data_IF_236281158622
#
_entry.id   IF_236281158622
#
_cell.length_a   1.000
_cell.length_b   1.000
_cell.length_c   1.000
_cell.angle_alpha   90.00
_cell.angle_beta   90.00
_cell.angle_gamma   90.00
#
_symmetry.space_group_name_H-M   'P 1'
#
loop_
_entity.id
_entity.type
_entity.pdbx_description
1 polymer ?
#
# COMPACT_ATOMS: atom_id res chain seq x y z
N UNK A 1 1.28 7.22 21.72
CA UNK A 1 0.65 7.69 21.73
C UNK A 1 -0.66 7.51 21.22
N UNK A 2 -1.62 8.00 22.03
CA UNK A 2 -2.79 7.94 22.24
C UNK A 2 -3.47 9.14 20.79
N UNK A 3 -3.83 8.56 19.77
CA UNK A 3 -4.15 9.10 18.61
C UNK A 3 -5.40 8.92 18.47
N UNK A 4 -6.54 10.02 18.46
CA UNK A 4 -7.85 9.84 18.48
C UNK A 4 -7.90 9.12 17.37
N UNK A 5 -8.42 7.97 17.51
CA UNK A 5 -8.51 6.81 16.14
C UNK A 5 -9.81 6.90 15.59
N UNK A 6 -10.50 7.55 15.16
CA UNK A 6 -12.17 7.80 14.19
C UNK A 6 -13.06 6.69 13.81
N UNK A 7 -11.82 5.71 13.59
CA UNK A 7 -11.79 4.05 12.74
C UNK A 7 -11.60 3.11 12.63
N UNK A 8 -11.35 2.15 12.69
CA UNK A 8 -10.76 1.26 12.38
C UNK A 8 -10.50 0.74 11.29
N UNK A 9 -10.94 0.75 10.26
CA UNK A 9 -10.81 0.22 9.23
C UNK A 9 -10.51 1.81 8.08
N UNK A 10 -10.14 1.76 6.93
CA UNK A 10 -10.12 2.86 6.02
C UNK A 10 -10.43 1.57 4.65
N UNK A 11 -11.31 2.32 3.76
CA UNK A 11 -11.40 1.84 2.37
C UNK A 11 -10.22 2.43 1.42
N UNK A 12 -9.08 1.53 1.25
CA UNK A 12 -8.09 2.29 0.58
C UNK A 12 -8.12 1.25 -0.97
N UNK A 13 -8.97 1.79 -1.71
CA UNK A 13 -9.80 1.50 -2.86
C UNK A 13 -8.98 2.19 -4.01
N UNK A 14 -8.35 1.63 -4.99
CA UNK A 14 -8.01 2.53 -5.92
C UNK A 14 -8.60 2.06 -7.05
N UNK A 15 -8.53 3.55 -7.80
CA UNK A 15 -9.71 3.80 -9.12
C UNK A 15 -9.42 2.98 -10.40
N UNK A 16 -8.10 2.05 -10.43
CA UNK A 16 -7.67 1.10 -11.69
C UNK A 16 -7.03 -0.10 -10.49
N UNK A 17 -7.75 -1.37 -11.19
CA UNK A 17 -6.68 -2.11 -10.68
C UNK A 17 -5.62 -2.75 -11.51
N UNK A 18 -4.40 -2.34 -11.40
CA UNK A 18 -2.93 -2.02 -12.26
C UNK A 18 -1.98 -2.34 -11.25
N UNK A 19 -1.28 -3.12 -11.76
CA UNK A 19 0.08 -3.40 -11.35
C UNK A 19 1.27 -2.31 -10.77
N UNK A 20 1.36 -2.44 -9.67
CA UNK A 20 2.06 -1.47 -8.58
C UNK A 20 1.27 0.00 -8.20
N UNK A 21 0.16 0.21 -8.80
CA UNK A 21 -0.75 1.48 -8.50
C UNK A 21 -1.44 1.32 -7.47
N UNK A 22 -0.22 1.87 -5.98
CA UNK A 22 -0.74 1.59 -4.78
C UNK A 22 -0.32 3.22 -4.16
N UNK A 23 -1.51 4.30 -4.29
CA UNK A 23 -1.36 5.72 -4.18
C UNK A 23 -1.49 5.74 -2.56
N UNK A 24 -1.95 7.42 -2.65
CA UNK A 24 -1.93 7.88 -1.23
C UNK A 24 -2.88 7.21 -0.03
N UNK A 25 -3.96 6.31 -0.60
CA UNK A 25 -4.74 6.17 0.51
C UNK A 25 -4.38 5.10 1.06
N UNK A 26 -3.60 4.30 0.48
CA UNK A 26 -3.16 3.04 1.56
C UNK A 26 -2.66 3.82 2.23
N UNK A 27 -1.00 4.62 2.00
CA UNK A 27 -0.53 5.41 2.86
C UNK A 27 -1.13 6.13 3.96
N UNK A 28 -2.29 6.85 3.60
CA UNK A 28 -3.05 7.62 5.08
C UNK A 28 -3.61 6.43 5.86
N UNK A 29 -4.38 5.49 5.22
CA UNK A 29 -4.94 4.22 6.16
C UNK A 29 -3.44 3.97 7.74
N UNK A 30 -2.21 3.67 7.11
CA UNK A 30 -1.36 3.42 8.10
C UNK A 30 -0.97 4.74 8.91
N UNK A 31 -1.12 5.77 8.36
CA UNK A 31 -0.33 6.89 9.02
C UNK A 31 -1.28 7.72 9.98
N UNK A 32 -2.67 7.80 9.83
CA UNK A 32 -3.98 7.60 11.33
C UNK A 32 -4.06 6.44 11.99
N UNK A 33 -3.84 5.24 11.25
CA UNK A 33 -3.69 4.46 12.47
C UNK A 33 -4.80 3.61 12.48
N UNK A 34 -5.42 3.12 10.97
CA UNK A 34 -6.31 2.81 10.55
C UNK A 34 -5.64 1.85 10.14
N UNK A 35 -6.66 0.43 9.88
CA UNK A 35 -6.03 -1.25 9.04
C UNK A 35 -6.53 -1.09 7.45
N UNK A 36 -5.36 -0.49 6.70
CA UNK A 36 -6.34 -0.50 5.41
C UNK A 36 -7.21 -1.45 4.10
N UNK A 37 -8.20 -1.39 4.09
CA UNK A 37 -8.64 -2.59 3.55
C UNK A 37 -8.62 -2.21 1.86
N UNK A 38 -7.72 -3.03 0.89
CA UNK A 38 -7.10 -2.48 -0.17
C UNK A 38 -8.08 -3.40 -1.32
N UNK A 39 -8.13 -2.88 -2.19
CA UNK A 39 -8.98 -3.26 -3.48
C UNK A 39 -7.77 -2.50 -4.69
N UNK A 40 -7.20 -2.90 -5.44
CA UNK A 40 -6.66 -2.27 -7.20
C UNK A 40 -5.46 -3.51 -6.87
N UNK A 41 -4.24 -2.44 -7.35
CA UNK A 41 -3.05 -4.24 -7.56
C UNK A 41 -3.13 -5.15 -7.04
N UNK A 42 -2.67 -6.49 -7.60
CA UNK A 42 -2.70 -7.67 -6.74
C UNK A 42 -2.11 -7.69 -5.74
N UNK A 43 -2.11 -8.52 -4.74
CA UNK A 43 -1.76 -8.58 -3.40
C UNK A 43 -0.08 -8.93 -3.55
N UNK A 44 0.36 -9.46 -4.28
CA UNK A 44 2.00 -9.49 -4.55
C UNK A 44 2.97 -8.47 -4.87
N UNK A 45 2.31 -7.07 -5.15
CA UNK A 45 2.70 -6.07 -5.72
C UNK A 45 2.97 -4.87 -4.36
N UNK A 46 1.95 -5.24 -3.43
CA UNK A 46 2.33 -4.98 -1.62
C UNK A 46 3.48 -5.42 -1.14
N UNK A 47 3.64 -6.58 -1.27
CA UNK A 47 4.50 -7.90 -0.87
C UNK A 47 6.06 -7.34 -1.02
N UNK A 48 5.58 -6.88 -2.64
CA UNK A 48 7.16 -7.01 -3.50
C UNK A 48 7.71 -5.52 -3.16
N UNK A 49 6.91 -4.49 -2.48
CA UNK A 49 7.34 -3.29 -2.08
C UNK A 49 7.81 -3.08 -0.53
N UNK A 50 8.06 -4.56 0.37
CA UNK A 50 8.31 -5.15 1.72
C UNK A 50 7.15 -4.83 2.69
N UNK A 51 5.85 -4.49 1.93
CA UNK A 51 5.14 -4.44 2.60
C UNK A 51 4.55 -5.34 3.19
N UNK A 52 4.65 -5.56 4.53
CA UNK A 52 4.28 -7.25 5.56
C UNK A 52 2.86 -7.08 5.29
N UNK A 53 2.41 -8.71 4.92
CA UNK A 53 1.07 -8.86 4.71
C UNK A 53 -0.42 -8.79 6.07
N UNK A 54 0.59 -8.38 7.17
CA UNK A 54 -0.59 -8.04 8.50
C UNK A 54 -0.55 -7.00 8.48
N UNK A 55 -0.47 -5.88 7.71
CA UNK A 55 -0.55 -4.69 7.69
C UNK A 55 -1.98 -4.14 6.78
N UNK A 56 -2.22 -4.72 6.34
CA UNK A 56 -3.44 -4.53 5.60
C UNK A 56 -4.02 -5.91 5.06
N UNK A 57 -5.58 -5.16 4.56
CA UNK A 57 -6.88 -6.89 4.24
C UNK A 57 -6.86 -6.59 2.73
N UNK A 58 -6.60 -7.60 1.96
CA UNK A 58 -7.02 -7.51 0.53
C UNK A 58 -7.99 -7.79 -0.13
N UNK A 59 -9.11 -6.90 -0.50
CA UNK A 59 -10.25 -7.99 -0.12
C UNK A 59 -10.58 -8.98 -1.38
N UNK A 60 -9.31 -9.40 -2.24
CA UNK A 60 -9.50 -10.53 -3.03
C UNK A 60 -9.34 -11.96 -2.20
N UNK A 61 -9.01 -11.72 -0.83
CA UNK A 61 -8.54 -12.69 -0.11
C UNK A 61 -10.27 -13.59 0.37
N UNK A 62 -11.00 -13.20 -0.12
CA UNK A 62 -12.35 -12.93 0.60
C UNK A 62 -13.17 -13.81 -0.91
N UNK A 63 -13.96 -14.46 -0.67
CA UNK A 63 -15.20 -15.05 -1.88
C UNK A 63 -16.41 -14.34 -2.13
N UNK A 64 -16.08 -13.45 -0.97
CA UNK A 64 -17.79 -12.77 -1.22
C UNK A 64 -17.21 -11.10 -0.37
N UNK A 65 -17.99 -10.34 -0.46
CA UNK A 65 -18.39 -9.23 0.28
C UNK A 65 -18.80 -9.18 2.09
N UNK A 66 -19.87 -10.17 2.05
CA UNK A 66 -20.74 -11.17 3.37
C UNK A 66 -19.34 -11.86 3.90
N UNK A 67 -18.16 -11.73 3.04
CA UNK A 67 -17.17 -13.01 4.29
C UNK A 67 -16.11 -12.11 4.65
N UNK A 68 -16.02 -10.84 4.13
CA UNK A 68 -14.87 -9.59 4.45
C UNK A 68 -15.35 -8.73 5.82
N UNK A 69 -16.79 -8.98 5.82
CA UNK A 69 -17.73 -8.04 6.32
C UNK A 69 -17.72 -8.85 7.60
N UNK A 70 -17.89 -10.47 7.58
CA UNK A 70 -17.94 -11.58 9.13
C UNK A 70 -16.07 -10.97 9.23
N UNK A 71 -15.96 -11.58 9.08
CA UNK A 71 -14.04 -10.88 9.06
C UNK A 71 -13.39 -9.35 9.70
N UNK A 72 -14.24 -8.82 8.78
CA UNK A 72 -13.88 -7.06 9.55
C UNK A 72 -14.66 -7.07 10.84
N UNK A 73 -16.07 -8.07 11.07
CA UNK A 73 -16.35 -7.74 12.33
C UNK A 73 -15.93 -8.64 13.59
N UNK A 74 -15.17 -9.86 13.20
CA UNK A 74 -14.42 -10.56 13.82
C UNK A 74 -12.73 -9.54 14.27
N UNK A 75 -12.34 -8.87 13.10
CA UNK A 75 -11.02 -7.90 13.94
C UNK A 75 -11.94 -7.09 15.22
N UNK A 76 -12.82 -6.32 14.78
CA UNK A 76 -13.47 -4.98 15.50
C UNK A 76 -13.61 -5.70 16.72
N UNK A 77 -14.26 -7.06 16.96
CA UNK A 77 -14.70 -7.32 18.49
C UNK A 77 -12.90 -8.45 19.17
N UNK A 78 -12.26 -7.93 18.64
CA UNK A 78 -11.02 -9.25 18.94
C UNK A 78 -10.00 -7.66 19.23
N UNK A 79 -9.76 -7.53 20.37
CA UNK A 79 -8.43 -6.36 20.70
C UNK A 79 -7.06 -7.13 20.11
N UNK A 80 -6.63 -8.53 20.45
CA UNK A 80 -5.47 -9.30 20.22
C UNK A 80 -5.22 -9.37 18.68
N UNK A 81 -6.28 -9.71 18.48
CA UNK A 81 -6.51 -9.56 16.25
C UNK A 81 -5.76 -8.06 16.39
N UNK A 82 -6.88 -7.13 16.43
CA UNK A 82 -6.57 -6.07 15.50
C UNK A 82 -5.46 -5.56 15.75
N UNK A 83 -4.72 -5.75 17.36
CA UNK A 83 -3.15 -5.27 17.53
C UNK A 83 -2.46 -5.62 16.57
N UNK A 84 -2.48 -7.26 16.41
CA UNK A 84 -1.68 -8.21 15.00
C UNK A 84 -1.72 -7.21 14.04
N UNK A 85 -2.44 -6.74 13.21
CA UNK A 85 -2.05 -5.64 12.45
C UNK A 85 -1.06 -4.50 12.51
N UNK A 86 -0.68 -4.16 13.78
CA UNK A 86 0.02 -3.08 13.53
C UNK A 86 1.57 -3.40 14.75
N UNK A 87 1.50 -4.60 14.04
CA UNK A 87 3.13 -4.73 14.40
C UNK A 87 4.61 -4.63 13.93
N UNK A 88 4.13 -4.20 12.56
CA UNK A 88 5.02 -3.22 11.42
C UNK A 88 5.48 -2.00 11.76
N UNK A 89 4.80 -1.39 12.87
CA UNK A 89 5.15 0.06 13.19
C UNK A 89 6.52 -0.05 14.40
N UNK A 90 6.68 -1.28 14.86
CA UNK A 90 8.22 -1.62 15.20
C UNK A 90 9.41 -2.08 14.75
N UNK A 91 9.35 -1.87 13.36
CA UNK A 91 9.94 -2.30 12.22
C UNK A 91 10.15 -0.64 11.37
N UNK A 92 8.97 -0.31 10.78
CA UNK A 92 8.71 0.83 9.94
C UNK A 92 8.02 1.67 10.18
N UNK A 93 8.81 2.84 9.64
CA UNK A 93 7.94 4.40 9.55
C UNK A 93 7.06 4.99 8.49
N UNK A 94 6.40 5.21 8.65
CA UNK A 94 5.10 6.14 7.54
C UNK A 94 5.48 7.12 7.51
N UNK A 95 6.51 7.47 5.89
CA UNK A 95 6.43 8.97 5.79
C UNK A 95 5.43 8.86 4.37
N UNK A 96 4.21 10.13 4.73
CA UNK A 96 3.15 10.84 3.84
C UNK A 96 3.21 11.83 3.63
N UNK A 97 3.83 12.46 4.63
CA UNK A 97 3.67 14.16 4.31
C UNK A 97 4.66 14.48 3.10
N UNK A 98 4.59 15.01 2.10
CA UNK A 98 5.19 15.32 0.60
C UNK A 98 6.76 16.25 1.22
N UNK A 99 6.34 17.17 2.07
CA UNK A 99 7.88 17.86 2.69
C UNK A 99 9.13 17.45 3.14
N UNK A 100 8.68 16.19 3.67
CA UNK A 100 9.46 15.02 4.38
C UNK A 100 10.57 14.40 3.78
N UNK A 101 9.50 13.97 2.19
CA UNK A 101 10.14 12.73 1.53
C UNK A 101 10.99 13.43 0.01
N UNK A 102 10.59 14.39 -0.37
CA UNK A 102 10.95 15.37 -1.71
C UNK A 102 11.86 15.55 -2.05
N UNK A 103 12.63 15.76 -0.86
CA UNK A 103 14.33 16.00 -1.36
C UNK A 103 15.10 14.33 -1.49
N UNK A 104 14.69 13.52 -0.46
CA UNK A 104 14.72 12.14 -0.16
C UNK A 104 14.86 11.58 -1.60
N UNK A 105 13.48 11.39 -2.35
CA UNK A 105 13.05 10.87 -3.76
C UNK A 105 13.84 11.57 -4.23
N UNK A 106 13.76 12.61 -4.55
CA UNK A 106 14.81 13.03 -5.71
C UNK A 106 16.63 12.60 -5.75
N UNK A 107 17.12 12.63 -4.17
CA UNK A 107 18.57 12.18 -4.13
C UNK A 107 18.55 10.63 -4.35
N UNK A 108 17.45 10.08 -4.03
CA UNK A 108 17.27 8.15 -4.33
C UNK A 108 17.15 8.43 -5.95
N UNK A 109 16.43 8.99 -6.19
CA UNK A 109 16.10 8.69 -8.38
C UNK A 109 17.72 8.95 -8.75
N UNK A 110 18.18 10.08 -8.19
CA UNK A 110 19.43 10.33 -8.42
C UNK A 110 20.45 9.71 -8.62
N UNK A 111 20.49 9.06 -7.44
CA UNK A 111 21.78 7.71 -7.15
C UNK A 111 20.93 6.84 -8.14
N UNK A 112 20.19 6.28 -8.47
CA UNK A 112 19.69 5.12 -9.35
C UNK A 112 19.69 5.33 -10.85
N UNK A 113 19.46 6.81 -11.39
CA UNK A 113 20.08 6.72 -12.24
C UNK A 113 21.48 6.58 -12.76
N UNK A 114 22.39 7.47 -11.78
CA UNK A 114 24.14 7.25 -11.97
C UNK A 114 24.24 5.79 -11.49
N UNK A 115 23.25 4.83 -11.00
CA UNK A 115 24.01 3.68 -10.84
C UNK A 115 23.73 2.72 -11.77
N UNK A 116 22.60 3.24 -12.63
CA UNK A 116 21.98 2.53 -13.97
C UNK A 116 23.14 1.89 -14.49
N UNK A 117 22.83 0.36 -15.26
CA UNK A 117 23.94 -0.07 -16.11
C UNK A 117 23.30 1.01 -17.35
N UNK A 118 24.19 1.58 -17.61
CA UNK A 118 23.78 2.66 -18.66
C UNK A 118 23.91 2.00 -20.54
N UNK A 119 23.82 0.75 -20.58
CA UNK A 119 23.34 0.05 -21.53
C UNK A 119 22.21 -0.84 -21.39
N UNK A 120 21.07 -0.99 -20.02
CA UNK A 120 20.00 -1.20 -20.34
C UNK A 120 18.96 0.38 -20.15
N UNK A 121 18.79 0.13 -21.95
CA UNK A 121 17.93 0.96 -22.24
C UNK A 121 16.22 0.43 -22.19
N UNK A 122 15.29 0.69 -21.72
CA UNK A 122 13.90 0.56 -21.69
C UNK A 122 13.02 1.64 -22.72
N UNK A 123 12.79 1.31 -24.02
CA UNK A 123 11.89 2.13 -25.03
C UNK A 123 10.86 1.59 -25.11
N UNK A 124 9.68 2.54 -25.23
CA UNK A 124 8.39 1.89 -25.23
C UNK A 124 7.48 2.82 -26.67
N UNK A 125 7.87 2.21 -27.82
CA UNK A 125 7.46 2.52 -29.12
C UNK A 125 6.07 3.30 -29.03
N UNK A 126 4.80 2.78 -28.27
CA UNK A 126 3.64 3.16 -28.08
C UNK A 126 3.49 3.43 -26.45
N UNK A 127 3.31 4.77 -25.62
CA UNK A 127 2.81 4.93 -24.39
C UNK A 127 1.71 4.68 -23.89
N UNK A 128 0.94 4.13 -24.97
CA UNK A 128 -0.69 3.75 -24.68
C UNK A 128 -0.84 2.67 -24.59
N UNK A 129 0.25 1.87 -25.60
CA UNK A 129 0.06 0.35 -25.37
C UNK A 129 0.42 -0.06 -23.87
N UNK A 130 1.74 0.49 -23.80
CA UNK A 130 2.80 0.59 -22.53
C UNK A 130 1.17 0.47 -21.45
N UNK A 131 0.98 1.71 -20.78
CA UNK A 131 -0.34 2.17 -20.45
C UNK A 131 -1.14 1.04 -20.45
N UNK A 132 -2.07 0.63 -21.63
CA UNK A 132 -2.51 -0.35 -22.25
C UNK A 132 -2.37 -1.52 -21.31
N UNK A 133 -1.33 -2.20 -21.16
CA UNK A 133 -1.23 -3.75 -20.68
C UNK A 133 -0.21 -3.79 -19.05
N UNK A 134 0.01 -2.87 -18.32
CA UNK A 134 0.70 -2.73 -17.39
C UNK A 134 -0.88 -1.87 -16.34
N UNK A 135 -1.61 -1.52 -17.08
CA UNK A 135 -3.29 -0.98 -16.56
C UNK A 135 -4.12 -0.67 -17.90
#
# INVERSE_FOLDING_TARGET
>A
MEQFRLALFYLAFESQTCTDYITEKFWRALHYGMIPIVFGPRKQSYLDLGIPNSAFIHVEDFKSAKQLGKYLHKIANDYFLYRNYFQWINQYQIFYQTYDLEPIRMCELCMRLNMQDKNEHRFYTNIHQWHRNEC
#
